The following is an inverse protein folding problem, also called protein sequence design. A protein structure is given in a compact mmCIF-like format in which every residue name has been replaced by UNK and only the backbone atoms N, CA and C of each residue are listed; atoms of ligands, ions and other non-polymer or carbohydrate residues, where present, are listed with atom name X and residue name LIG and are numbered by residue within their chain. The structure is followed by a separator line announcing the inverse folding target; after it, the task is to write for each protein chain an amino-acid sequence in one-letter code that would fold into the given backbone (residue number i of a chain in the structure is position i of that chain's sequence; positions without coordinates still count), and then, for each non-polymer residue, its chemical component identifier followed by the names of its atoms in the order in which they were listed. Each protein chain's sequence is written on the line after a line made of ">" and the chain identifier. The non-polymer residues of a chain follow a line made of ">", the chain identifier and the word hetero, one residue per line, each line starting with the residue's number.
data_IF_499843220647
#
_entry.id   IF_499843220647
#
_cell.length_a   1.000
_cell.length_b   1.000
_cell.length_c   1.000
_cell.angle_alpha   90.00
_cell.angle_beta   90.00
_cell.angle_gamma   90.00
#
_symmetry.space_group_name_H-M   'P 1'
#
loop_
_entity.id
_entity.type
_entity.pdbx_description
1 polymer ?
#
# COMPACT_ATOMS: atom_id res chain seq x y z
N UNK A 1 45.84 -14.14 -20.57
CA UNK A 1 44.93 -13.08 -20.57
C UNK A 1 43.75 -12.83 -19.13
N UNK A 2 43.63 -11.72 -18.48
CA UNK A 2 43.28 -10.79 -17.56
C UNK A 2 42.18 -10.96 -17.50
N UNK A 3 41.47 -11.49 -17.31
CA UNK A 3 39.87 -11.70 -16.36
C UNK A 3 39.41 -10.74 -15.55
N UNK A 4 39.10 -9.38 -15.98
CA UNK A 4 38.42 -8.46 -15.34
C UNK A 4 36.82 -9.09 -15.05
N UNK A 5 36.74 -9.14 -13.35
CA UNK A 5 34.99 -8.88 -13.15
C UNK A 5 34.91 -7.41 -12.91
N UNK A 6 33.78 -7.47 -13.72
CA UNK A 6 32.60 -6.16 -13.60
C UNK A 6 31.67 -6.77 -12.99
N UNK A 7 31.21 -5.60 -11.89
CA UNK A 7 29.80 -5.87 -11.40
C UNK A 7 29.45 -4.28 -11.88
N UNK A 8 27.64 -4.36 -11.97
CA UNK A 8 26.89 -3.67 -12.58
C UNK A 8 25.72 -3.50 -11.96
N UNK A 9 25.24 -2.15 -11.55
CA UNK A 9 23.70 -2.24 -10.77
C UNK A 9 23.41 -1.37 -11.80
N UNK A 10 22.03 -1.63 -12.22
CA UNK A 10 20.93 -1.57 -13.15
C UNK A 10 19.72 -1.07 -12.34
N UNK A 11 18.95 0.34 -12.69
CA UNK A 11 18.11 0.77 -11.56
C UNK A 11 16.98 0.94 -13.22
N UNK A 12 15.67 1.24 -12.44
CA UNK A 12 14.48 1.20 -13.33
C UNK A 12 14.52 2.92 -13.64
N UNK A 13 14.18 3.11 -14.86
CA UNK A 13 14.19 5.03 -14.97
C UNK A 13 13.20 6.08 -14.00
N UNK A 14 12.40 5.25 -13.21
CA UNK A 14 12.11 6.05 -12.40
C UNK A 14 13.01 6.40 -10.80
N UNK A 15 14.17 5.95 -11.13
CA UNK A 15 15.78 6.72 -10.14
C UNK A 15 15.48 7.98 -10.84
N UNK A 16 15.54 8.48 -11.91
CA UNK A 16 15.75 9.68 -12.35
C UNK A 16 14.58 11.13 -11.42
N UNK A 17 13.43 10.29 -11.11
CA UNK A 17 12.68 10.86 -10.06
C UNK A 17 12.74 11.05 -8.92
N UNK A 18 13.52 10.15 -8.58
CA UNK A 18 14.32 9.81 -7.08
C UNK A 18 15.37 10.63 -6.77
N UNK A 19 16.30 11.09 -7.61
CA UNK A 19 17.29 11.92 -7.53
C UNK A 19 16.62 13.37 -7.46
N UNK A 20 16.02 14.03 -8.20
CA UNK A 20 15.90 15.25 -7.83
C UNK A 20 14.71 15.46 -7.36
N UNK A 21 14.76 16.85 -6.76
CA UNK A 21 13.68 17.38 -5.71
C UNK A 21 12.85 18.40 -6.69
N UNK A 22 11.25 18.50 -6.54
CA UNK A 22 11.07 19.45 -7.25
C UNK A 22 11.24 21.24 -6.51
N UNK A 23 11.49 22.01 -7.28
CA UNK A 23 11.57 23.25 -7.05
C UNK A 23 10.87 23.80 -5.38
N UNK A 24 11.80 24.62 -4.08
CA UNK A 24 10.89 24.97 -3.34
C UNK A 24 9.49 25.98 -3.78
N UNK A 25 8.93 25.08 -3.34
CA UNK A 25 7.52 26.06 -3.23
C UNK A 25 6.60 25.47 -4.71
N UNK A 26 7.03 24.79 -5.02
CA UNK A 26 6.63 24.16 -6.13
C UNK A 26 4.89 24.03 -6.47
N UNK A 27 3.90 23.93 -6.92
CA UNK A 27 2.44 24.34 -6.59
C UNK A 27 1.56 24.28 -7.67
N UNK A 28 0.80 22.58 -7.32
CA UNK A 28 -0.28 22.50 -8.69
C UNK A 28 -1.22 23.41 -7.79
N UNK A 29 -2.13 24.17 -9.24
CA UNK A 29 -3.28 24.65 -8.48
C UNK A 29 -4.28 23.45 -8.41
N UNK A 30 -5.36 23.62 -7.80
CA UNK A 30 -6.87 23.81 -7.72
C UNK A 30 -7.44 23.66 -8.89
N UNK A 31 -8.52 22.85 -8.66
CA UNK A 31 -9.26 22.35 -9.96
C UNK A 31 -8.27 22.00 -11.29
N UNK A 32 -7.02 21.72 -11.38
CA UNK A 32 -6.35 21.36 -12.11
C UNK A 32 -6.55 19.72 -12.40
N UNK A 33 -6.35 19.33 -13.97
CA UNK A 33 -6.29 18.04 -13.83
C UNK A 33 -4.81 17.40 -13.68
N UNK A 34 -5.26 16.10 -12.56
CA UNK A 34 -4.27 15.31 -11.84
C UNK A 34 -3.06 14.67 -12.61
N UNK A 35 -3.98 14.03 -13.95
CA UNK A 35 -2.89 12.96 -14.59
C UNK A 35 -2.37 14.04 -15.92
N UNK A 36 -2.94 14.81 -16.62
CA UNK A 36 -2.37 16.37 -17.67
C UNK A 36 -0.78 16.62 -16.64
N UNK A 37 -1.29 16.88 -15.57
CA UNK A 37 0.23 17.42 -14.95
C UNK A 37 1.30 16.34 -14.44
N UNK A 38 0.83 15.15 -14.06
CA UNK A 38 1.57 14.03 -13.91
C UNK A 38 2.02 13.81 -15.00
N UNK A 39 1.75 13.81 -16.05
CA UNK A 39 2.39 13.05 -17.55
C UNK A 39 3.03 14.63 -17.86
N UNK A 40 2.76 15.67 -17.91
CA UNK A 40 3.68 16.59 -18.20
C UNK A 40 4.82 17.09 -17.23
N UNK A 41 4.89 16.90 -16.01
CA UNK A 41 6.03 16.63 -14.99
C UNK A 41 7.06 15.45 -15.32
N UNK A 42 5.86 14.12 -15.47
CA UNK A 42 7.46 13.19 -16.31
C UNK A 42 8.11 13.58 -17.31
N UNK A 43 7.02 13.97 -18.43
CA UNK A 43 7.99 14.06 -19.54
C UNK A 43 8.91 15.30 -19.54
N UNK A 44 8.98 16.39 -18.53
CA UNK A 44 9.93 17.54 -18.08
C UNK A 44 10.97 16.67 -17.90
N UNK A 45 10.62 15.73 -16.52
CA UNK A 45 11.97 15.18 -15.25
C UNK A 45 12.22 13.53 -15.43
N UNK A 46 11.88 13.20 -16.83
CA UNK A 46 12.39 12.00 -16.72
C UNK A 46 12.57 11.32 -18.58
N UNK A 47 13.63 10.43 -18.82
CA UNK A 47 13.46 10.71 -20.44
C UNK A 47 12.94 8.70 -21.12
N UNK A 48 12.45 7.98 -19.65
CA UNK A 48 11.69 6.82 -20.07
C UNK A 48 10.19 7.09 -20.56
N UNK A 49 10.06 6.47 -21.23
CA UNK A 49 8.21 6.74 -22.23
C UNK A 49 7.78 6.23 -20.89
N UNK A 50 6.35 7.27 -20.96
CA UNK A 50 5.42 7.47 -20.16
C UNK A 50 3.74 6.78 -21.04
N UNK A 51 3.28 5.02 -20.93
CA UNK A 51 2.16 5.07 -21.05
C UNK A 51 0.53 6.36 -21.19
N UNK A 52 0.31 6.23 -22.04
CA UNK A 52 -1.09 7.66 -21.64
C UNK A 52 -1.79 6.91 -20.95
N UNK A 53 -2.56 7.78 -19.52
CA UNK A 53 -3.47 7.51 -18.93
C UNK A 53 -3.94 8.98 -19.26
N UNK A 54 -5.47 8.70 -18.63
CA UNK A 54 -6.25 9.84 -18.56
C UNK A 54 -7.41 9.38 -17.49
N UNK A 55 -7.67 10.71 -16.30
CA UNK A 55 -8.58 10.84 -15.61
C UNK A 55 -8.97 12.20 -15.92
N UNK A 56 -10.73 12.27 -15.24
CA UNK A 56 -11.45 13.57 -14.99
C UNK A 56 -10.96 14.20 -13.72
N UNK A 57 -10.64 13.30 -12.48
CA UNK A 57 -9.87 13.98 -11.42
C UNK A 57 -9.11 15.21 -11.38
N UNK A 58 -9.71 16.15 -10.41
CA UNK A 58 -9.21 17.43 -10.18
C UNK A 58 -8.60 17.80 -9.11
N UNK A 59 -7.60 18.37 -8.94
CA UNK A 59 -7.20 18.59 -7.22
C UNK A 59 -7.96 19.80 -7.23
N UNK A 60 -8.48 18.81 -5.44
CA UNK A 60 -9.81 19.56 -4.78
C UNK A 60 -9.42 21.17 -4.08
N UNK A 61 -7.81 20.64 -3.68
CA UNK A 61 -7.10 21.85 -3.23
C UNK A 61 -5.84 22.19 -3.55
N UNK A 62 -5.10 23.64 -3.41
CA UNK A 62 -3.74 23.45 -4.26
C UNK A 62 -2.64 22.35 -3.40
N UNK A 63 -2.07 21.66 -4.72
CA UNK A 63 -1.22 20.93 -4.53
C UNK A 63 0.57 21.24 -4.41
N UNK A 64 1.23 21.26 -3.21
CA UNK A 64 1.95 22.04 -2.78
C UNK A 64 2.98 20.66 -2.48
N UNK A 65 4.29 21.13 -2.99
CA UNK A 65 5.36 20.02 -2.61
C UNK A 65 6.10 20.50 -1.55
N UNK A 66 6.53 19.10 -0.51
CA UNK A 66 7.05 19.15 0.69
C UNK A 66 8.51 19.71 0.49
N UNK A 67 9.04 20.39 1.60
CA UNK A 67 10.72 20.55 1.61
C UNK A 67 11.65 19.54 1.13
N UNK A 68 11.40 18.11 1.43
CA UNK A 68 12.16 16.69 0.93
C UNK A 68 11.38 15.75 0.41
N UNK A 69 10.45 16.57 -0.53
CA UNK A 69 9.74 15.47 -1.45
C UNK A 69 11.05 15.61 -2.79
N UNK A 70 10.59 14.50 -3.32
CA UNK A 70 11.36 13.92 -4.77
C UNK A 70 10.63 14.12 -5.71
N UNK A 71 10.72 14.33 -6.83
CA UNK A 71 9.90 13.94 -7.79
C UNK A 71 8.81 12.69 -7.89
N UNK A 72 9.56 11.47 -7.68
CA UNK A 72 8.87 10.40 -7.14
C UNK A 72 8.45 10.55 -6.61
N UNK A 73 8.26 10.99 -5.15
CA UNK A 73 7.21 11.33 -3.80
C UNK A 73 6.07 12.34 -4.53
N UNK A 74 6.44 13.27 -4.77
CA UNK A 74 5.64 14.53 -4.89
C UNK A 74 4.40 13.54 -6.05
N UNK A 75 5.25 13.16 -7.19
CA UNK A 75 4.20 12.60 -8.04
C UNK A 75 3.31 11.03 -7.73
N UNK A 76 3.98 10.63 -6.58
CA UNK A 76 3.23 9.38 -6.22
C UNK A 76 1.73 9.87 -4.95
N UNK A 77 1.84 10.81 -4.72
CA UNK A 77 1.10 11.61 -3.75
C UNK A 77 -0.23 12.12 -4.71
N UNK A 78 0.66 13.17 -5.53
CA UNK A 78 -0.32 13.72 -6.83
C UNK A 78 -1.20 12.64 -7.34
N UNK A 79 -0.72 11.51 -7.79
CA UNK A 79 -1.34 10.28 -8.59
C UNK A 79 -2.45 9.39 -7.55
N UNK A 80 -1.79 9.55 -6.40
CA UNK A 80 -2.81 8.87 -5.67
C UNK A 80 -4.06 9.66 -4.98
N UNK A 81 -4.40 10.65 -5.33
CA UNK A 81 -5.70 11.51 -5.35
C UNK A 81 -7.16 10.92 -6.93
N UNK A 82 -5.54 10.73 -7.65
CA UNK A 82 -6.33 9.98 -9.11
C UNK A 82 -6.64 7.92 -8.30
N UNK A 83 -6.37 7.78 -7.74
CA UNK A 83 -6.38 6.67 -6.97
C UNK A 83 -5.47 5.66 -8.14
N UNK A 84 -4.49 6.15 -8.44
CA UNK A 84 -3.39 5.76 -9.51
C UNK A 84 -2.35 5.47 -8.71
N UNK A 85 -1.37 4.16 -9.14
CA UNK A 85 -0.21 4.14 -8.62
C UNK A 85 0.96 4.13 -9.59
N UNK A 86 2.32 3.78 -9.35
CA UNK A 86 3.22 3.38 -10.62
C UNK A 86 2.76 2.22 -10.75
N UNK A 87 3.58 1.96 -12.06
CA UNK A 87 4.00 0.44 -12.36
C UNK A 87 5.04 0.57 -13.66
N UNK A 88 5.51 -0.42 -13.90
CA UNK A 88 6.40 -0.54 -15.25
C UNK A 88 6.45 -2.02 -15.96
N UNK A 89 6.21 -1.72 -17.52
CA UNK A 89 5.91 -2.59 -18.21
C UNK A 89 7.67 -3.12 -18.24
N UNK A 90 7.58 -4.54 -18.90
CA UNK A 90 9.12 -4.91 -19.31
C UNK A 90 10.34 -4.59 -20.55
N UNK A 91 9.19 -3.56 -20.95
CA UNK A 91 9.93 -2.50 -21.80
C UNK A 91 10.63 -1.06 -21.22
N UNK A 92 10.46 -1.03 -19.79
CA UNK A 92 10.50 0.01 -19.10
C UNK A 92 9.88 1.37 -19.48
N UNK A 93 8.82 1.06 -19.63
CA UNK A 93 7.86 2.28 -19.75
C UNK A 93 6.88 2.09 -18.63
N UNK A 94 6.83 3.06 -18.38
CA UNK A 94 6.09 3.87 -17.10
C UNK A 94 4.35 3.73 -16.82
N UNK A 95 3.82 2.96 -16.44
CA UNK A 95 2.31 2.84 -16.19
C UNK A 95 1.50 3.54 -14.98
N UNK A 96 0.32 4.24 -15.39
CA UNK A 96 -0.12 4.59 -14.22
C UNK A 96 -1.65 3.29 -13.97
N UNK A 97 -1.45 2.59 -12.95
CA UNK A 97 -1.77 1.61 -12.72
C UNK A 97 -3.27 2.07 -11.63
N UNK A 98 -4.15 1.46 -11.65
CA UNK A 98 -5.24 1.78 -10.81
C UNK A 98 -5.32 1.21 -9.78
N UNK A 99 -5.63 1.71 -8.28
CA UNK A 99 -5.69 1.23 -6.93
C UNK A 99 -6.71 -0.12 -6.73
N UNK A 100 -6.39 -1.01 -6.76
CA UNK A 100 -7.71 -2.03 -6.65
C UNK A 100 -7.39 -2.70 -5.36
N UNK A 101 -8.65 -3.05 -4.72
CA UNK A 101 -8.68 -3.92 -3.77
C UNK A 101 -8.48 -5.66 -4.29
N UNK A 102 -7.34 -6.25 -3.61
CA UNK A 102 -6.93 -7.50 -3.53
C UNK A 102 -8.22 -8.80 -3.76
N UNK A 103 -9.36 -8.58 -2.93
CA UNK A 103 -10.38 -8.82 -2.43
C UNK A 103 -10.84 -9.06 -4.08
N UNK A 104 -11.17 -7.98 -4.96
CA UNK A 104 -11.58 -7.74 -6.54
C UNK A 104 -10.95 -8.63 -7.28
N UNK A 105 -9.33 -9.32 -7.31
CA UNK A 105 -8.57 -9.58 -8.36
C UNK A 105 -9.20 -10.67 -8.20
N UNK A 106 -8.55 -11.06 -10.06
CA UNK A 106 -8.74 -12.33 -10.18
C UNK A 106 -7.18 -12.74 -9.97
N UNK A 107 -7.25 -14.20 -9.31
CA UNK A 107 -5.65 -15.05 -9.13
C UNK A 107 -4.99 -15.34 -10.46
N UNK A 108 -3.80 -14.64 -11.09
CA UNK A 108 -3.01 -15.35 -12.30
C UNK A 108 -2.59 -16.58 -11.79
N UNK A 109 -1.92 -16.77 -10.47
CA UNK A 109 -1.21 -18.16 -10.38
C UNK A 109 -2.17 -18.69 -8.50
N UNK A 110 -2.30 -20.00 -8.76
CA UNK A 110 -2.14 -20.45 -7.42
C UNK A 110 -1.04 -21.17 -6.97
N UNK A 111 -0.54 -20.84 -5.46
CA UNK A 111 0.17 -21.48 -5.01
C UNK A 111 -0.29 -22.73 -4.36
N UNK A 112 -0.01 -23.78 -4.14
CA UNK A 112 -0.32 -24.95 -3.19
C UNK A 112 1.22 -25.59 -2.41
N UNK A 113 0.53 -26.48 -1.32
CA UNK A 113 1.94 -27.05 -0.67
C UNK A 113 1.40 -28.51 -1.03
N UNK A 114 0.69 -29.08 -2.50
CA UNK A 114 0.52 -30.38 -2.59
C UNK A 114 1.74 -30.96 -3.61
N UNK A 115 1.85 -32.36 -3.76
CA UNK A 115 3.05 -32.93 -4.13
C UNK A 115 3.82 -32.07 -5.29
N UNK A 116 2.92 -31.55 -6.41
CA UNK A 116 3.24 -30.85 -7.34
C UNK A 116 3.40 -29.53 -7.43
N UNK A 117 3.71 -29.05 -6.33
CA UNK A 117 3.73 -27.68 -5.76
C UNK A 117 5.63 -27.21 -6.21
N UNK A 118 5.56 -25.68 -7.07
CA UNK A 118 6.54 -25.30 -7.06
C UNK A 118 7.19 -24.38 -5.64
N UNK A 119 6.76 -24.43 -5.21
CA UNK A 119 7.12 -23.25 -3.76
C UNK A 119 8.36 -24.21 -3.13
N UNK A 120 9.25 -23.41 -3.40
CA UNK A 120 10.29 -24.08 -1.99
C UNK A 120 10.18 -24.25 -0.23
N UNK A 121 10.16 -24.91 0.36
CA UNK A 121 9.99 -25.18 1.77
C UNK A 121 9.78 -23.83 2.42
N UNK A 122 10.71 -22.98 1.98
CA UNK A 122 10.97 -21.67 2.29
C UNK A 122 9.69 -20.73 3.22
N UNK A 123 8.71 -20.63 3.27
CA UNK A 123 7.84 -19.78 3.13
C UNK A 123 7.41 -19.33 4.93
N UNK A 124 7.16 -17.93 5.33
CA UNK A 124 7.40 -17.27 6.13
C UNK A 124 6.40 -16.01 5.87
N UNK A 125 5.27 -15.94 7.07
CA UNK A 125 4.28 -14.72 7.28
C UNK A 125 4.76 -13.97 8.24
N UNK A 126 4.45 -13.02 8.29
CA UNK A 126 4.99 -11.56 8.92
C UNK A 126 3.85 -10.67 9.09
N UNK A 127 3.80 -10.36 10.22
CA UNK A 127 2.37 -9.00 10.84
C UNK A 127 2.84 -8.51 12.03
N UNK A 128 2.55 -7.17 11.78
CA UNK A 128 3.25 -6.60 13.00
C UNK A 128 1.59 -6.13 14.08
N UNK A 129 1.25 -6.45 14.74
CA UNK A 129 -0.03 -6.30 16.08
C UNK A 129 0.39 -5.43 16.89
N UNK A 130 1.91 -5.13 17.37
CA UNK A 130 2.24 -3.74 18.52
C UNK A 130 1.81 -3.13 18.72
N UNK A 131 1.47 -2.16 17.69
CA UNK A 131 0.66 -0.69 17.46
C UNK A 131 -0.58 -0.40 17.61
N UNK A 132 -1.31 -1.86 16.87
CA UNK A 132 -3.14 -1.85 16.59
C UNK A 132 -3.41 -1.53 17.73
N UNK A 133 -4.17 -0.70 18.12
CA UNK A 133 -4.71 0.17 18.72
C UNK A 133 -6.10 -0.98 19.12
N UNK A 134 -6.53 -0.94 20.52
CA UNK A 134 -8.03 -1.38 20.58
C UNK A 134 -8.65 -0.87 21.45
N UNK A 135 -8.58 0.68 21.81
CA UNK A 135 -9.31 1.63 22.19
C UNK A 135 -9.56 2.97 21.13
N UNK A 136 -10.00 3.50 20.90
CA UNK A 136 -10.31 4.50 20.04
C UNK A 136 -11.33 5.99 20.83
N UNK A 137 -10.20 6.85 21.04
CA UNK A 137 -10.93 8.16 21.69
C UNK A 137 -11.36 9.52 20.86
N UNK A 138 -11.88 9.95 20.35
CA UNK A 138 -12.31 11.18 19.67
C UNK A 138 -12.65 12.10 20.71
N UNK A 139 -11.96 13.31 20.58
CA UNK A 139 -11.91 14.84 21.47
C UNK A 139 -12.40 15.55 20.80
N UNK A 140 -13.86 16.13 19.93
CA UNK A 140 -14.35 17.16 19.62
C UNK A 140 -14.46 18.64 20.87
N UNK A 141 -13.66 19.69 20.43
CA UNK A 141 -13.69 20.41 21.09
C UNK A 141 -13.84 21.80 19.87
N UNK A 142 -14.74 22.50 20.04
CA UNK A 142 -14.49 23.75 18.95
C UNK A 142 -16.51 24.46 19.27
N UNK A 143 -16.41 26.01 19.29
CA UNK A 143 -17.75 26.69 19.11
C UNK A 143 -18.45 26.29 20.63
N UNK A 144 -17.36 26.38 21.61
CA UNK A 144 -18.40 25.89 23.10
C UNK A 144 -18.72 24.52 23.25
N UNK A 145 -18.75 23.72 22.43
CA UNK A 145 -19.44 22.32 22.57
C UNK A 145 -18.10 21.38 22.40
N UNK A 146 -18.18 20.93 23.90
CA UNK A 146 -17.34 19.33 23.98
C UNK A 146 -17.48 17.64 23.82
N UNK A 147 -17.52 16.75 22.72
CA UNK A 147 -18.00 15.99 23.15
C UNK A 147 -17.15 14.79 22.57
N UNK A 148 -17.26 13.66 23.51
CA UNK A 148 -15.92 12.49 23.80
C UNK A 148 -16.84 11.25 23.14
N UNK A 149 -16.09 10.84 22.24
CA UNK A 149 -16.87 9.50 21.55
C UNK A 149 -15.25 8.30 21.96
N UNK A 150 -16.20 6.96 22.43
CA UNK A 150 -14.96 5.79 22.80
C UNK A 150 -15.73 4.98 22.30
N UNK A 151 -14.57 3.89 21.36
CA UNK A 151 -14.86 3.09 20.68
C UNK A 151 -13.89 1.65 21.50
N UNK A 152 -14.39 0.38 21.80
CA UNK A 152 -13.35 -0.83 22.01
C UNK A 152 -13.83 -1.90 21.42
N UNK A 153 -12.48 -2.39 21.20
CA UNK A 153 -12.41 -3.63 20.29
C UNK A 153 -12.47 -4.60 21.68
N UNK A 154 -13.34 -5.13 22.61
CA UNK A 154 -13.59 -5.98 23.60
C UNK A 154 -13.85 -7.59 22.72
N UNK A 155 -13.65 -7.76 21.43
CA UNK A 155 -14.03 -9.03 20.83
C UNK A 155 -13.04 -10.30 21.37
N UNK A 156 -13.83 -10.98 22.41
CA UNK A 156 -12.20 -12.12 22.54
C UNK A 156 -11.84 -12.77 21.40
N UNK A 157 -12.69 -12.96 20.39
CA UNK A 157 -12.14 -13.38 19.27
C UNK A 157 -10.83 -12.66 18.28
N UNK A 158 -10.90 -11.55 18.80
CA UNK A 158 -10.30 -10.57 18.16
C UNK A 158 -8.84 -10.61 18.79
N UNK A 159 -7.67 -11.18 18.34
CA UNK A 159 -6.27 -11.16 19.17
C UNK A 159 -5.67 -9.65 19.45
N UNK A 160 -6.30 -8.55 18.90
CA UNK A 160 -5.86 -7.07 19.56
C UNK A 160 -6.84 -6.89 20.58
N UNK A 161 -7.80 -7.43 20.90
CA UNK A 161 -9.02 -6.90 22.05
C UNK A 161 -8.28 -6.46 23.11
N UNK A 162 -9.18 -6.14 24.15
CA UNK A 162 -9.06 -5.62 25.59
C UNK A 162 -8.48 -6.84 26.20
N UNK A 163 -9.55 -8.09 26.16
CA UNK A 163 -9.91 -9.40 26.61
C UNK A 163 -8.37 -9.56 26.11
N UNK A 164 -7.77 -10.14 24.99
CA UNK A 164 -6.94 -11.26 24.38
C UNK A 164 -5.53 -10.45 24.21
N UNK A 165 -5.37 -9.52 25.14
CA UNK A 165 -4.19 -8.37 25.10
C UNK A 165 -4.28 -8.20 26.44
N UNK A 166 -4.82 -8.29 27.35
CA UNK A 166 -5.25 -7.75 29.06
C UNK A 166 -4.65 -6.83 29.37
N UNK A 167 -4.25 -5.38 28.18
CA UNK A 167 -3.82 -4.26 28.35
C UNK A 167 -4.74 -3.42 26.70
N UNK A 168 -4.56 -1.75 27.88
CA UNK A 168 -5.45 -1.01 26.68
C UNK A 168 -4.56 -0.20 26.02
N UNK A 169 -4.78 0.02 24.75
CA UNK A 169 -3.65 0.59 23.64
C UNK A 169 -4.47 1.32 23.21
N UNK A 170 -4.22 2.64 23.09
CA UNK A 170 -5.43 3.61 22.73
C UNK A 170 -5.08 4.67 21.91
N UNK A 171 -5.74 4.65 20.73
CA UNK A 171 -5.59 5.74 19.87
C UNK A 171 -6.53 7.01 20.21
N UNK A 172 -5.59 8.48 20.44
CA UNK A 172 -6.69 9.28 20.25
C UNK A 172 -6.47 10.68 19.60
N UNK A 173 -7.38 10.99 18.45
CA UNK A 173 -7.50 11.76 17.62
C UNK A 173 -8.43 13.05 17.98
N UNK A 174 -8.40 14.62 17.74
CA UNK A 174 -8.84 15.00 18.43
C UNK A 174 -9.24 16.27 17.09
N UNK A 175 -10.57 16.61 17.41
CA UNK A 175 -10.65 17.58 16.13
C UNK A 175 -10.96 17.40 14.83
N UNK A 176 -11.44 15.70 14.06
CA UNK A 176 -11.50 15.33 13.45
C UNK A 176 -12.17 16.23 12.11
N UNK A 177 -11.59 16.32 11.12
CA UNK A 177 -11.79 16.81 9.96
C UNK A 177 -13.68 16.12 9.62
N UNK A 178 -14.53 17.22 9.78
CA UNK A 178 -16.06 16.34 9.67
C UNK A 178 -16.75 17.96 9.23
N UNK A 179 -17.64 17.69 8.35
CA UNK A 179 -19.25 18.65 8.00
C UNK A 179 -19.65 19.07 8.87
N UNK A 180 -19.71 20.89 9.13
CA UNK A 180 -20.15 21.31 10.31
C UNK A 180 -19.61 20.64 11.62
N UNK A 181 -20.79 21.02 12.69
CA UNK A 181 -20.68 20.55 14.41
C UNK A 181 -21.31 19.29 14.22
N UNK A 182 -20.51 18.39 14.27
CA UNK A 182 -20.85 16.92 14.40
C UNK A 182 -21.90 17.13 15.27
N UNK A 183 -22.65 15.87 15.49
CA UNK A 183 -23.31 15.37 17.10
C UNK A 183 -22.64 13.86 17.73
N UNK A 184 -23.18 13.89 18.86
CA UNK A 184 -22.46 12.61 19.85
C UNK A 184 -22.42 11.56 18.72
N UNK A 185 -23.72 11.06 18.49
CA UNK A 185 -24.11 10.24 17.87
C UNK A 185 -22.70 9.61 16.36
N UNK A 186 -22.45 11.09 15.41
CA UNK A 186 -21.66 11.23 14.97
C UNK A 186 -20.52 10.34 14.85
N UNK A 187 -19.86 11.22 16.34
CA UNK A 187 -18.91 11.08 16.35
C UNK A 187 -18.39 9.37 17.35
N UNK A 188 -19.18 9.02 17.80
CA UNK A 188 -19.64 7.24 18.00
C UNK A 188 -19.26 6.39 16.76
N UNK A 189 -20.00 6.88 16.02
CA UNK A 189 -19.93 5.98 14.24
C UNK A 189 -18.40 6.46 14.16
N UNK A 190 -17.79 7.97 13.63
CA UNK A 190 -17.05 7.89 13.18
C UNK A 190 -15.56 7.17 14.51
N UNK A 191 -15.49 6.98 15.47
CA UNK A 191 -14.40 6.45 16.62
C UNK A 191 -15.03 4.58 16.31
N UNK A 192 -15.54 4.38 16.17
CA UNK A 192 -16.18 3.23 15.78
C UNK A 192 -15.36 2.81 13.94
N UNK A 193 -15.65 3.48 13.12
CA UNK A 193 -15.27 3.16 11.66
C UNK A 193 -13.95 3.46 11.54
N UNK A 194 -13.10 4.34 12.71
CA UNK A 194 -11.47 4.16 13.21
C UNK A 194 -10.98 3.44 13.30
N UNK A 195 -11.51 2.79 14.45
CA UNK A 195 -11.09 1.17 15.56
C UNK A 195 -10.74 0.27 14.14
N UNK A 196 -11.92 0.00 13.55
CA UNK A 196 -12.29 -0.70 12.44
C UNK A 196 -10.94 -0.57 11.62
N UNK A 197 -10.68 0.59 10.62
CA UNK A 197 -10.00 0.97 10.11
C UNK A 197 -8.18 0.77 10.53
N UNK A 198 -8.16 0.76 11.93
CA UNK A 198 -6.54 0.79 12.38
C UNK A 198 -6.59 -0.84 13.04
N UNK A 199 -7.67 -1.58 12.70
CA UNK A 199 -7.62 -2.84 13.15
C UNK A 199 -7.49 -4.07 11.77
N UNK A 200 -7.46 -3.02 10.41
CA UNK A 200 -7.39 -3.61 9.76
C UNK A 200 -5.25 -3.59 9.24
N UNK A 201 -5.11 -5.22 9.00
CA UNK A 201 -3.65 -4.89 9.34
C UNK A 201 -2.99 -5.86 7.91
N UNK A 202 -2.13 -5.92 7.27
CA UNK A 202 -1.39 -5.86 6.82
C UNK A 202 -0.24 -7.12 6.70
N UNK A 203 -0.76 -8.16 6.19
CA UNK A 203 0.52 -9.36 6.37
C UNK A 203 1.03 -9.42 5.24
N UNK A 204 2.18 -10.59 5.31
CA UNK A 204 3.45 -9.98 4.47
C UNK A 204 3.93 -11.40 4.14
N UNK A 205 3.42 -12.20 3.05
CA UNK A 205 4.37 -13.58 2.77
C UNK A 205 5.23 -13.63 2.22
N UNK A 206 6.20 -14.11 2.49
CA UNK A 206 7.54 -14.02 2.00
C UNK A 206 7.48 -15.61 1.66
N UNK A 207 7.85 -15.89 0.30
CA UNK A 207 8.04 -17.47 -0.16
C UNK A 207 9.07 -17.58 -1.53
N UNK A 208 9.71 -18.90 -2.60
CA UNK A 208 10.91 -18.75 -3.04
C UNK A 208 9.88 -19.89 -4.04
N UNK A 209 9.69 -19.51 -5.19
CA UNK A 209 9.30 -20.66 -6.20
C UNK A 209 10.45 -21.15 -7.55
N UNK A 210 9.86 -22.01 -8.23
CA UNK A 210 10.46 -22.32 -9.51
C UNK A 210 9.73 -20.67 -10.14
N UNK A 211 10.44 -20.83 -11.24
CA UNK A 211 9.72 -19.57 -12.47
C UNK A 211 8.28 -19.96 -12.84
N UNK A 212 7.57 -18.71 -12.52
CA UNK A 212 6.35 -18.77 -12.99
C UNK A 212 6.14 -17.92 -13.83
N UNK A 213 5.03 -16.94 -14.77
CA UNK A 213 4.99 -15.77 -15.17
C UNK A 213 3.66 -14.75 -14.55
N UNK A 214 4.47 -14.86 -13.02
CA UNK A 214 3.74 -13.63 -12.08
C UNK A 214 4.59 -12.49 -12.20
N UNK A 215 3.89 -11.88 -11.90
CA UNK A 215 4.66 -10.24 -11.72
C UNK A 215 4.57 -9.09 -10.66
N UNK A 216 5.02 -8.47 -10.45
CA UNK A 216 4.76 -7.41 -9.26
C UNK A 216 3.39 -6.68 -9.67
N UNK A 217 2.30 -6.81 -8.49
CA UNK A 217 1.64 -6.13 -9.07
C UNK A 217 -0.06 -7.21 -9.02
N UNK A 218 0.59 -8.16 -9.73
CA UNK A 218 -0.26 -9.40 -9.53
C UNK A 218 -0.77 -10.11 -8.76
N UNK A 219 -2.47 -10.14 -8.62
CA UNK A 219 -2.94 -11.03 -7.73
C UNK A 219 -2.33 -12.66 -7.31
N UNK A 220 -2.21 -13.14 -6.68
CA UNK A 220 -1.75 -15.02 -6.50
C UNK A 220 -2.82 -15.04 -5.22
N UNK A 221 -2.91 -16.90 -5.28
CA UNK A 221 -3.60 -17.01 -4.08
C UNK A 221 -3.04 -17.88 -3.78
N UNK A 222 -3.10 -18.14 -1.98
CA UNK A 222 -2.47 -19.16 -1.47
C UNK A 222 -3.07 -20.29 -1.10
N UNK A 223 -3.14 -21.70 -1.08
CA UNK A 223 -3.36 -22.61 -0.28
C UNK A 223 -2.37 -23.57 -0.03
N UNK A 224 -1.93 -23.42 1.40
CA UNK A 224 -0.96 -23.74 2.12
C UNK A 224 -1.34 -23.94 3.48
N UNK A 225 -1.45 -25.35 3.68
CA UNK A 225 -2.04 -26.12 5.27
C UNK A 225 -1.40 -25.89 6.27
N UNK A 226 0.32 -26.19 5.75
CA UNK A 226 0.77 -25.92 6.57
C UNK A 226 1.20 -24.29 7.36
N UNK A 227 0.76 -23.30 6.75
CA UNK A 227 0.42 -22.15 7.02
C UNK A 227 -0.60 -21.40 7.13
N UNK A 228 -1.65 -22.28 7.46
CA UNK A 228 -2.90 -22.00 8.05
C UNK A 228 -3.73 -20.96 6.66
N UNK A 229 -3.05 -20.72 5.38
CA UNK A 229 -3.50 -19.79 4.25
C UNK A 229 -4.60 -21.07 3.80
N UNK A 230 -5.88 -20.81 3.39
CA UNK A 230 -6.83 -21.43 2.59
C UNK A 230 -7.87 -20.36 1.45
N UNK A 231 -7.29 -20.12 0.37
CA UNK A 231 -7.93 -19.48 -0.79
C UNK A 231 -7.54 -18.07 -0.64
N UNK A 232 -6.35 -17.58 0.19
CA UNK A 232 -5.88 -16.36 0.66
C UNK A 232 -5.32 -15.72 -0.52
N UNK A 233 -5.81 -14.65 -0.76
CA UNK A 233 -5.35 -14.21 -2.12
C UNK A 233 -4.44 -12.75 -1.56
N UNK A 234 -3.48 -12.51 -2.11
CA UNK A 234 -2.41 -11.70 -1.84
C UNK A 234 -1.86 -11.10 -3.40
N UNK A 235 -1.48 -9.85 -3.38
CA UNK A 235 -0.57 -8.86 -4.31
C UNK A 235 0.81 -9.53 -4.28
N UNK A 236 1.48 -9.34 -5.38
CA UNK A 236 3.09 -9.21 -5.52
C UNK A 236 3.71 -8.23 -5.07
N UNK A 237 4.38 -7.82 -4.24
CA UNK A 237 5.12 -6.15 -4.17
C UNK A 237 6.11 -6.01 -4.35
N UNK A 238 7.17 -7.55 -4.27
CA UNK A 238 8.35 -6.93 -4.75
C UNK A 238 8.49 -8.86 -5.01
N UNK A 239 9.72 -8.86 -6.12
CA UNK A 239 9.81 -10.51 -7.06
C UNK A 239 11.67 -9.63 -7.31
N UNK A 240 12.65 -11.12 -7.05
CA UNK A 240 13.70 -11.34 -7.07
C UNK A 240 14.10 -12.45 -7.87
N UNK A 241 14.61 -12.58 -8.65
CA UNK A 241 15.09 -13.90 -9.58
C UNK A 241 16.63 -14.04 -10.33
N UNK A 242 16.78 -15.19 -9.76
CA UNK A 242 18.46 -15.82 -9.82
C UNK A 242 18.52 -16.43 -11.46
N UNK A 243 19.13 -15.12 -12.30
CA UNK A 243 18.95 -16.11 -13.72
C UNK A 243 20.23 -16.83 -13.62
N UNK A 244 20.40 -17.86 -13.07
CA UNK A 244 20.97 -19.20 -13.04
C UNK A 244 20.10 -20.03 -13.54
N UNK A 245 20.50 -21.35 -13.85
CA UNK A 245 19.85 -22.32 -14.21
C UNK A 245 18.79 -23.21 -13.10
N UNK A 246 17.15 -23.26 -13.51
CA UNK A 246 16.77 -23.02 -12.01
C UNK A 246 15.90 -21.99 -11.57
N UNK A 247 16.04 -20.62 -12.20
CA UNK A 247 15.44 -19.45 -12.57
C UNK A 247 14.93 -19.63 -11.08
N UNK A 248 15.27 -19.66 -9.72
CA UNK A 248 14.65 -19.39 -8.61
C UNK A 248 14.36 -18.05 -8.11
N UNK A 249 12.64 -18.13 -8.11
CA UNK A 249 12.10 -16.34 -7.94
C UNK A 249 11.65 -16.49 -6.28
N UNK A 250 12.38 -15.05 -5.69
CA UNK A 250 11.89 -14.98 -4.55
C UNK A 250 10.94 -13.56 -4.74
N UNK A 251 9.90 -13.74 -3.95
CA UNK A 251 8.79 -12.99 -3.92
C UNK A 251 8.22 -12.72 -2.37
N UNK A 252 7.97 -11.20 -2.03
CA UNK A 252 6.88 -11.16 -1.34
C UNK A 252 5.42 -10.66 -1.67
N UNK A 253 4.62 -11.09 -1.35
CA UNK A 253 2.85 -11.07 -1.26
C UNK A 253 2.36 -10.29 0.00
N UNK A 254 1.11 -9.16 -0.16
CA UNK A 254 0.87 -8.87 0.77
C UNK A 254 -1.26 -9.17 1.07
N UNK A 255 -1.08 -9.09 1.54
CA UNK A 255 -2.56 -9.04 1.88
C UNK A 255 -3.49 -8.33 3.14
N UNK A 256 -4.75 -8.13 3.45
CA UNK A 256 -4.87 -7.14 4.42
C UNK A 256 -5.97 -8.18 5.17
N UNK A 257 -6.45 -8.49 6.81
CA UNK A 257 -6.91 -8.65 7.47
C UNK A 257 -7.82 -8.12 8.63
N UNK A 258 -9.15 -7.96 8.39
CA UNK A 258 -9.74 -7.46 9.46
C UNK A 258 -9.78 -8.16 11.00
N UNK A 259 -9.08 -7.45 12.19
CA UNK A 259 -8.98 -7.96 13.36
C UNK A 259 -9.99 -7.83 13.91
N UNK A 260 -10.99 -6.84 13.71
CA UNK A 260 -12.26 -6.71 14.57
C UNK A 260 -13.29 -6.26 13.20
N UNK A 261 -14.30 -7.32 13.56
CA UNK A 261 -15.83 -7.09 12.46
C UNK A 261 -16.66 -5.82 13.13
#
# INVERSE_FOLDING_TARGET
>A
GKTANVTMDAYTPLLELKENPPPVGYTILKNENIMDNAHRIMREQMRAPVIASSSDDKLYNDFVANTDDTWITFLSDLIANAKKKFGLDEMGRVLFLPEQDVASLQPVWTYDDGNCSILYPSFKISRDLYGVPNIVEVVYSQNEMNYVATAINDDPNSPTSTISRGRKIIHRTTNPDMSGTPSQEQLDEYAEKLLKSLSTIEYTITYSHGYCPVRIGDCVRFNHDGAGLRGVKAKVRTQSIDCIPGCKVTETAVFTEKLWR
#
